data_IF_005127142183
#
_entry.id   IF_005127142183
#
_cell.length_a   1.000
_cell.length_b   1.000
_cell.length_c   1.000
_cell.angle_alpha   90.00
_cell.angle_beta   90.00
_cell.angle_gamma   90.00
#
_symmetry.space_group_name_H-M   'P 1'
#
loop_
_entity.id
_entity.type
_entity.pdbx_description
1 polymer ?
#
# COMPACT_ATOMS: atom_id res chain seq x y z
N UNK A 1 -3.78 -17.03 10.29
CA UNK A 1 -2.17 -16.46 10.18
C UNK A 1 -2.33 -15.08 10.07
N UNK A 2 -1.06 -13.93 11.63
CA UNK A 2 -1.63 -13.01 11.27
C UNK A 2 -1.44 -12.20 9.97
N UNK A 3 -2.42 -11.45 9.52
CA UNK A 3 -1.97 -10.31 8.59
C UNK A 3 -1.27 -9.23 8.72
N UNK A 4 -0.43 -9.01 7.27
CA UNK A 4 0.74 -8.45 7.38
C UNK A 4 0.46 -7.23 7.79
N UNK A 5 1.26 -6.47 8.58
CA UNK A 5 0.56 -5.09 9.77
C UNK A 5 0.67 -4.04 7.97
N UNK A 6 0.10 -2.77 8.56
CA UNK A 6 -0.69 -1.59 7.88
C UNK A 6 0.76 -1.12 6.85
N UNK A 7 1.43 -0.85 7.90
CA UNK A 7 2.76 0.10 7.68
C UNK A 7 4.10 -0.92 6.71
N UNK A 8 3.79 -2.21 7.13
CA UNK A 8 4.69 -3.20 6.26
C UNK A 8 4.03 -3.90 4.35
N UNK A 9 2.76 -3.54 4.48
CA UNK A 9 2.07 -3.06 3.91
C UNK A 9 2.60 -1.66 2.72
N UNK A 10 2.48 -0.88 3.08
CA UNK A 10 2.80 0.63 2.54
C UNK A 10 4.16 0.71 2.06
N UNK A 11 5.13 0.07 3.57
CA UNK A 11 6.67 -0.23 2.76
C UNK A 11 6.49 -1.03 1.36
N UNK A 12 6.19 -1.87 1.61
CA UNK A 12 6.36 -2.75 0.05
C UNK A 12 5.88 -2.40 -0.86
N UNK A 13 4.18 -1.33 -0.75
CA UNK A 13 3.76 -0.78 -2.15
C UNK A 13 4.70 0.81 -2.23
N UNK A 14 5.54 1.37 -1.10
CA UNK A 14 6.97 2.09 -1.72
C UNK A 14 7.91 2.20 -2.63
N UNK A 15 8.12 0.73 -2.41
CA UNK A 15 9.33 -0.02 -3.06
C UNK A 15 8.41 -0.12 -5.01
N UNK A 16 7.54 -0.73 -4.82
CA UNK A 16 7.11 -0.95 -6.43
C UNK A 16 6.93 0.43 -6.83
N UNK A 17 6.62 1.72 -6.36
CA UNK A 17 6.41 2.84 -6.98
C UNK A 17 7.97 3.74 -7.18
N UNK A 18 7.69 4.29 -7.60
CA UNK A 18 9.37 5.66 -8.23
C UNK A 18 9.67 6.22 -6.80
N UNK A 19 10.41 7.14 -7.27
CA UNK A 19 10.70 8.33 -6.49
C UNK A 19 9.67 8.95 -5.83
N UNK A 20 8.58 9.72 -6.76
CA UNK A 20 7.50 10.19 -6.53
C UNK A 20 6.42 9.02 -6.57
N UNK A 21 5.19 9.05 -5.63
CA UNK A 21 3.92 8.49 -5.38
C UNK A 21 2.69 8.96 -5.41
N UNK A 22 2.43 9.12 -6.60
CA UNK A 22 0.80 9.99 -6.25
C UNK A 22 -0.56 8.89 -5.55
N UNK A 23 -0.54 10.05 -4.29
CA UNK A 23 -1.50 9.75 -3.18
C UNK A 23 -2.64 8.71 -3.69
N UNK A 24 -3.57 8.90 -4.83
CA UNK A 24 -4.87 8.51 -4.86
C UNK A 24 -4.24 6.56 -5.29
N UNK A 25 -3.36 6.63 -6.35
CA UNK A 25 -2.80 5.21 -6.48
C UNK A 25 -2.57 4.40 -5.96
N UNK A 26 -1.92 4.82 -4.93
CA UNK A 26 -0.92 4.16 -3.51
C UNK A 26 -2.32 3.75 -2.57
N UNK A 27 -3.19 5.08 -2.21
CA UNK A 27 -4.27 4.32 -1.56
C UNK A 27 -5.55 3.16 -2.05
N UNK A 28 -5.39 3.41 -3.83
CA UNK A 28 -6.13 1.97 -4.19
C UNK A 28 -5.27 1.02 -3.90
N UNK A 29 -4.06 1.14 -4.60
CA UNK A 29 -3.26 -0.23 -3.94
C UNK A 29 -3.12 -0.66 -2.66
N UNK A 30 -3.34 0.21 -1.98
CA UNK A 30 -3.39 -0.24 -0.27
C UNK A 30 -4.65 -0.97 0.02
N UNK A 31 -5.43 -0.21 -0.56
CA UNK A 31 -7.25 -0.91 -0.41
C UNK A 31 -7.09 -2.00 -1.01
N UNK A 32 -6.81 -2.26 -2.50
CA UNK A 32 -6.99 -3.78 -2.96
C UNK A 32 -6.37 -4.55 -1.80
N UNK A 33 -4.78 -4.29 -1.56
CA UNK A 33 -4.22 -5.28 -0.81
C UNK A 33 -4.73 -5.80 0.64
N UNK A 34 -5.15 -4.74 1.60
CA UNK A 34 -6.15 -5.28 2.68
C UNK A 34 -7.46 -5.89 1.86
N UNK A 35 -8.46 -5.75 0.97
CA UNK A 35 -9.42 -6.34 1.05
C UNK A 35 -9.16 -7.84 0.11
N UNK A 36 -8.25 -7.56 -0.87
CA UNK A 36 -7.64 -9.10 -1.50
C UNK A 36 -6.48 -9.45 -0.81
N UNK A 37 -6.21 -9.91 0.28
CA UNK A 37 -5.22 -10.05 0.63
C UNK A 37 -4.81 -11.75 -0.08
N UNK A 38 -4.19 -11.85 -1.13
CA UNK A 38 -3.22 -12.42 -2.00
C UNK A 38 -2.13 -13.34 -1.33
N UNK A 39 -2.58 -14.84 -1.60
CA UNK A 39 -2.24 -15.91 -0.57
C UNK A 39 -0.63 -16.07 -1.31
N UNK A 40 0.11 -15.01 -1.51
CA UNK A 40 1.50 -15.04 -1.91
C UNK A 40 2.59 -15.46 -1.45
N UNK A 41 2.59 -16.25 -1.11
CA UNK A 41 4.17 -16.73 -0.57
C UNK A 41 5.42 -16.55 -1.44
N UNK A 42 6.17 -16.33 -0.83
CA UNK A 42 7.80 -16.56 -1.51
C UNK A 42 7.98 -16.23 -2.59
N UNK A 43 8.93 -15.19 -3.83
CA UNK A 43 9.73 -15.39 -4.35
C UNK A 43 9.31 -15.16 -5.85
N UNK A 44 10.14 -14.16 -6.42
CA UNK A 44 11.02 -13.81 -7.83
C UNK A 44 10.11 -14.06 -9.01
N UNK A 45 10.27 -12.79 -9.75
CA UNK A 45 10.58 -12.55 -11.48
C UNK A 45 9.56 -12.94 -12.00
N UNK A 46 9.17 -12.01 -13.38
CA UNK A 46 8.60 -11.98 -14.55
C UNK A 46 7.80 -12.18 -15.07
N UNK A 47 7.52 -11.37 -15.74
CA UNK A 47 6.30 -11.43 -16.73
C UNK A 47 4.51 -11.69 -16.46
N UNK A 48 3.59 -10.86 -17.17
CA UNK A 48 2.37 -10.51 -17.52
C UNK A 48 1.82 -12.06 -18.05
N UNK A 49 -0.09 -11.44 -18.19
CA UNK A 49 -0.97 -10.84 -18.08
C UNK A 49 -2.12 -12.46 -17.22
N UNK A 50 -3.18 -11.52 -17.09
CA UNK A 50 -4.32 -12.45 -17.23
C UNK A 50 -4.41 -13.77 -15.96
N UNK A 51 -4.69 -13.83 -14.83
CA UNK A 51 -6.09 -14.63 -14.66
C UNK A 51 -7.36 -14.43 -13.55
N UNK A 52 -8.40 -15.31 -14.14
CA UNK A 52 -9.79 -14.74 -13.45
C UNK A 52 -9.65 -15.62 -12.12
N UNK A 53 -10.64 -15.30 -11.34
CA UNK A 53 -11.17 -15.97 -10.24
C UNK A 53 -10.46 -16.35 -8.85
N UNK A 54 -11.16 -16.11 -7.89
CA UNK A 54 -11.96 -16.56 -6.62
C UNK A 54 -12.14 -16.19 -5.68
N UNK A 55 -13.76 -15.81 -5.84
CA UNK A 55 -14.30 -15.63 -4.21
C UNK A 55 -13.78 -15.92 -2.79
N UNK A 56 -12.91 -15.60 -2.04
CA UNK A 56 -13.27 -15.64 -0.16
C UNK A 56 -13.58 -14.79 0.38
N UNK A 57 -15.14 -14.69 0.50
CA UNK A 57 -15.79 -13.55 1.31
C UNK A 57 -16.62 -14.50 2.58
N UNK A 58 -15.97 -13.88 3.43
CA UNK A 58 -16.15 -14.10 5.10
C UNK A 58 -16.22 -12.91 6.09
N UNK A 59 -14.94 -11.96 5.52
CA UNK A 59 -14.29 -11.37 6.83
C UNK A 59 -13.99 -10.11 6.29
N UNK A 60 -13.67 -9.63 5.24
CA UNK A 60 -13.51 -8.74 3.89
C UNK A 60 -14.66 -7.31 4.01
N UNK A 61 -15.85 -8.09 3.90
CA UNK A 61 -16.81 -7.27 3.52
C UNK A 61 -17.58 -5.86 4.33
N UNK A 62 -17.10 -5.62 5.93
CA UNK A 62 -17.44 -4.89 6.36
C UNK A 62 -16.34 -3.92 7.45
N UNK A 63 -15.39 -3.84 5.87
CA UNK A 63 -14.42 -2.77 6.66
C UNK A 63 -14.90 -1.41 5.75
N UNK A 64 -15.36 -0.36 6.52
CA UNK A 64 -15.83 1.07 6.03
C UNK A 64 -15.36 1.84 5.34
N UNK A 65 -15.14 2.37 4.06
CA UNK A 65 -14.15 3.57 3.66
C UNK A 65 -13.22 4.03 4.27
N UNK A 66 -14.00 4.45 5.48
CA UNK A 66 -13.42 5.76 6.35
C UNK A 66 -12.06 4.44 7.40
N UNK A 67 -12.39 3.04 7.50
CA UNK A 67 -11.62 2.26 8.50
C UNK A 67 -10.32 2.25 7.47
N UNK A 68 -10.52 1.82 6.39
CA UNK A 68 -9.89 2.18 5.11
C UNK A 68 -8.37 3.48 5.33
N UNK A 69 -9.31 4.30 5.16
CA UNK A 69 -8.64 5.83 5.19
C UNK A 69 -8.16 6.12 6.23
N UNK A 70 -8.55 6.05 7.69
CA UNK A 70 -7.66 6.29 8.44
C UNK A 70 -6.43 5.05 8.36
N UNK A 71 -6.68 3.60 8.52
CA UNK A 71 -6.31 3.15 8.77
C UNK A 71 -4.22 3.72 7.59
N UNK A 72 -5.19 3.62 6.49
CA UNK A 72 -3.54 4.44 5.47
C UNK A 72 -3.20 5.33 6.34
N UNK A 73 -3.70 6.56 6.64
CA UNK A 73 -3.55 7.64 6.67
C UNK A 73 -2.54 7.65 8.03
N UNK A 74 -2.78 6.47 9.19
CA UNK A 74 -1.61 6.28 10.22
C UNK A 74 -0.64 5.25 9.13
N UNK A 75 -0.32 4.43 8.47
CA UNK A 75 0.61 3.95 7.89
C UNK A 75 1.55 4.87 7.49
N UNK A 76 0.70 5.75 6.27
CA UNK A 76 1.26 6.69 6.02
C UNK A 76 2.21 7.78 6.82
N UNK A 77 1.30 8.09 8.23
CA UNK A 77 2.20 8.76 9.10
C UNK A 77 3.40 8.53 9.78
N UNK A 78 2.57 6.95 10.01
CA UNK A 78 4.34 6.06 10.62
C UNK A 78 5.77 6.13 10.07
N UNK A 79 5.54 6.03 8.29
CA UNK A 79 6.31 5.97 7.28
C UNK A 79 7.01 7.38 7.41
N UNK A 80 6.17 8.09 7.65
CA UNK A 80 6.93 9.91 7.52
C UNK A 80 7.73 9.88 9.00
N UNK A 81 7.47 9.54 10.09
CA UNK A 81 7.61 9.54 11.16
C UNK A 81 9.29 8.83 11.06
N UNK A 82 9.35 7.62 10.89
CA UNK A 82 10.47 7.27 10.22
C UNK A 82 11.42 7.62 9.46
N UNK A 83 10.89 8.63 8.66
CA UNK A 83 11.70 8.98 7.85
C UNK A 83 11.76 8.28 6.15
N UNK A 84 11.21 7.68 6.31
CA UNK A 84 10.97 6.69 4.76
C UNK A 84 10.19 7.72 3.51
N UNK A 85 9.55 8.67 3.92
CA UNK A 85 8.76 9.83 3.28
C UNK A 85 8.41 10.61 3.71
N UNK A 86 8.49 11.87 2.76
CA UNK A 86 8.41 12.72 2.30
C UNK A 86 7.33 13.31 2.33
N UNK A 87 6.39 14.42 2.75
CA UNK A 87 4.70 14.72 2.77
C UNK A 87 5.23 15.65 1.49
N UNK A 88 3.80 15.99 0.72
CA UNK A 88 3.39 16.55 -0.10
C UNK A 88 3.60 17.89 -0.13
N UNK A 89 4.18 18.77 -1.30
CA UNK A 89 4.88 20.08 -1.13
C UNK A 89 3.27 20.66 -1.95
N UNK A 90 3.15 22.45 -1.38
CA UNK A 90 2.72 23.02 -2.12
C UNK A 90 2.71 22.95 -3.42
N UNK A 91 3.54 22.70 -4.15
CA UNK A 91 3.69 22.72 -5.93
C UNK A 91 2.97 21.29 -6.34
N UNK A 92 3.07 20.10 -4.91
CA UNK A 92 2.29 19.14 -5.57
C UNK A 92 1.74 18.31 -4.55
N UNK A 93 0.44 18.22 -4.26
CA UNK A 93 -0.34 18.65 -3.13
C UNK A 93 -0.79 16.83 -3.40
N UNK A 94 -0.69 16.19 -4.15
CA UNK A 94 -1.26 15.24 -4.67
C UNK A 94 -0.05 13.91 -4.31
N UNK A 95 1.09 14.75 -4.45
CA UNK A 95 2.39 13.83 -4.57
C UNK A 95 3.33 13.19 -3.50
N UNK A 96 3.33 11.90 -3.01
CA UNK A 96 4.68 11.65 -1.55
C UNK A 96 6.16 11.06 -2.40
N UNK A 97 7.00 11.72 -1.62
CA UNK A 97 8.16 11.44 -2.10
C UNK A 97 9.04 10.19 -1.21
N UNK A 98 9.63 9.25 -1.73
CA UNK A 98 10.22 8.50 -1.14
C UNK A 98 11.63 9.28 -0.88
N UNK A 99 12.18 8.66 0.35
CA UNK A 99 13.22 9.44 0.59
C UNK A 99 14.58 8.45 1.36
N UNK A 100 14.12 7.22 1.69
CA UNK A 100 15.01 6.15 1.12
C UNK A 100 15.31 5.34 -0.30
N UNK A 101 16.71 4.96 -0.38
CA UNK A 101 17.10 4.51 -1.79
C UNK A 101 18.15 3.25 -0.98
N UNK A 102 17.31 2.00 -2.02
CA UNK A 102 18.57 0.92 -1.36
C UNK A 102 18.23 -0.10 -0.65
N UNK A 103 17.23 -0.32 0.52
CA UNK A 103 17.07 -0.72 1.54
C UNK A 103 16.79 -2.81 0.58
#
# INVERSE_FOLDING_TARGET
MPSMHDTSIMYTLTQEHGDLINLHDWYQSFKSTILYPSTKGKHKVKQSPLSKKRKNITESENMSEASIQARFCRAVTELQITGLLRMPSKRRPDYVQRVAFGL
#
